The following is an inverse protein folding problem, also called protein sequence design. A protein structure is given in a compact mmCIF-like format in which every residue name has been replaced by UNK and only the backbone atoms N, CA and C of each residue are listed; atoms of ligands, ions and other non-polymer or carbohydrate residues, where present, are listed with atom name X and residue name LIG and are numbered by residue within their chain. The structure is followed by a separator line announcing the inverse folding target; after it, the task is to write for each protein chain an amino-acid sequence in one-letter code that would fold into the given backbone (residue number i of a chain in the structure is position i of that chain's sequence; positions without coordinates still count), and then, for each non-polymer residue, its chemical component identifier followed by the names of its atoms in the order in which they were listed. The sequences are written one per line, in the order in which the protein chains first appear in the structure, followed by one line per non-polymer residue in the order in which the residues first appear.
data_IF_477674538144
#
_entry.id   IF_477674538144
#
_cell.length_a   1.000
_cell.length_b   1.000
_cell.length_c   1.000
_cell.angle_alpha   90.00
_cell.angle_beta   90.00
_cell.angle_gamma   90.00
#
_symmetry.space_group_name_H-M   'P 1'
#
loop_
_entity.id
_entity.type
_entity.pdbx_description
1 polymer ?
#
# COMPACT_ATOMS: atom_id res chain seq x y z
N UNK A 1 -23.94 -5.93 6.18
CA UNK A 1 -23.78 -4.68 6.44
C UNK A 1 -22.28 -4.56 6.76
N UNK A 2 -21.27 -3.76 6.08
CA UNK A 2 -20.45 -3.72 6.42
C UNK A 2 -19.47 -2.71 7.46
N UNK A 3 -19.46 -3.07 8.43
CA UNK A 3 -19.01 -2.35 9.33
C UNK A 3 -17.84 -2.02 8.94
N UNK A 4 -17.79 -0.67 8.60
CA UNK A 4 -16.72 0.32 8.27
C UNK A 4 -16.18 0.83 9.44
N UNK A 5 -15.45 0.20 10.05
CA UNK A 5 -14.64 1.12 11.39
C UNK A 5 -13.58 1.55 10.89
N UNK A 6 -13.27 2.50 12.06
CA UNK A 6 -12.51 3.67 11.68
C UNK A 6 -11.03 3.55 11.37
N UNK A 7 -10.81 4.38 10.33
CA UNK A 7 -9.31 4.96 10.13
C UNK A 7 -8.33 3.89 9.99
N UNK A 8 -8.60 3.08 8.87
CA UNK A 8 -7.50 1.91 8.27
C UNK A 8 -6.15 2.63 7.47
N UNK A 9 -5.64 3.32 8.41
CA UNK A 9 -4.41 4.08 8.15
C UNK A 9 -3.63 2.92 7.58
N UNK A 10 -2.61 3.31 6.30
CA UNK A 10 -1.93 2.09 5.74
C UNK A 10 -1.23 0.70 7.33
N UNK A 11 -0.68 1.29 7.95
CA UNK A 11 -0.59 0.14 9.15
C UNK A 11 -1.32 -0.86 9.70
N UNK A 12 -2.70 -0.80 9.70
CA UNK A 12 -3.96 -1.59 10.05
C UNK A 12 -3.99 -2.61 8.87
N UNK A 13 -4.39 -1.84 7.68
CA UNK A 13 -4.64 -2.67 6.33
C UNK A 13 -3.31 -3.96 6.55
N UNK A 14 -1.67 -2.99 6.45
CA UNK A 14 -0.86 -3.72 5.85
C UNK A 14 -0.86 -4.95 7.18
N UNK A 15 -0.96 -4.97 8.42
CA UNK A 15 -1.09 -5.92 9.50
C UNK A 15 -1.46 -7.12 8.98
N UNK A 16 -3.21 -7.05 8.60
CA UNK A 16 -3.74 -8.06 8.10
C UNK A 16 -3.60 -8.63 6.50
N UNK A 17 -2.92 -7.86 5.70
CA UNK A 17 -2.40 -8.38 4.61
C UNK A 17 -1.69 -8.74 4.36
N UNK A 18 -0.26 -8.83 5.20
CA UNK A 18 0.91 -9.54 5.22
C UNK A 18 1.22 -10.58 5.07
N UNK A 19 0.22 -11.18 6.12
CA UNK A 19 0.66 -12.80 6.30
C UNK A 19 0.04 -13.46 4.88
N UNK A 20 -1.25 -13.33 4.48
CA UNK A 20 -1.75 -13.73 3.45
C UNK A 20 -0.54 -13.41 2.53
N UNK A 21 0.02 -12.39 2.03
CA UNK A 21 1.39 -12.14 1.34
C UNK A 21 2.55 -12.75 1.04
N UNK A 22 2.58 -13.16 2.91
CA UNK A 22 3.72 -14.19 2.71
C UNK A 22 3.47 -15.55 2.36
N UNK A 23 2.75 -16.02 3.04
CA UNK A 23 1.71 -17.08 2.59
C UNK A 23 1.71 -17.26 1.32
N UNK A 24 1.67 -16.28 0.03
CA UNK A 24 1.42 -16.62 -1.10
C UNK A 24 3.09 -16.90 -2.08
N UNK A 25 4.37 -15.76 -1.21
CA UNK A 25 5.51 -15.75 -1.63
C UNK A 25 5.79 -17.04 -1.39
N UNK A 26 5.75 -17.80 -0.15
CA UNK A 26 6.03 -19.08 0.29
C UNK A 26 5.37 -20.51 -0.60
N UNK A 27 4.38 -20.14 -1.68
CA UNK A 27 3.78 -21.00 -2.59
C UNK A 27 2.83 -21.82 -1.77
N UNK A 28 2.62 -21.23 -0.86
CA UNK A 28 1.07 -22.07 0.20
C UNK A 28 -0.17 -21.72 -0.83
N UNK A 29 -0.96 -22.66 -0.87
CA UNK A 29 -2.34 -22.61 -1.29
C UNK A 29 -3.10 -21.69 -0.59
N UNK A 30 -4.20 -20.79 -0.98
CA UNK A 30 -4.66 -20.21 -0.48
C UNK A 30 -6.55 -20.46 -1.18
N UNK A 31 -7.58 -20.50 -0.55
CA UNK A 31 -8.97 -20.82 -0.95
C UNK A 31 -9.18 -19.26 -1.51
N UNK A 32 -10.37 -19.41 -2.16
CA UNK A 32 -11.08 -18.82 -2.90
C UNK A 32 -11.67 -17.57 -1.92
N UNK A 33 -11.95 -17.69 -0.78
CA UNK A 33 -12.48 -17.07 0.37
C UNK A 33 -11.40 -16.29 1.00
N UNK A 34 -10.27 -16.61 1.35
CA UNK A 34 -9.16 -16.16 1.57
C UNK A 34 -8.75 -15.32 0.80
N UNK A 35 -8.34 -15.53 -0.62
CA UNK A 35 -8.60 -14.76 -1.55
C UNK A 35 -9.10 -13.65 -2.08
N UNK A 36 -10.70 -13.37 -1.65
CA UNK A 36 -11.50 -12.42 -1.56
C UNK A 36 -11.29 -11.33 -0.77
N UNK A 37 -11.28 -11.64 0.35
CA UNK A 37 -11.00 -11.08 1.81
C UNK A 37 -9.33 -10.39 1.55
N UNK A 38 -8.51 -11.10 1.21
CA UNK A 38 -6.92 -10.21 0.84
C UNK A 38 -7.35 -9.28 0.00
N UNK A 39 -8.18 -9.57 -1.44
CA UNK A 39 -8.46 -8.67 -2.45
C UNK A 39 -9.28 -7.39 -1.97
N UNK A 40 -10.42 -7.41 -1.44
CA UNK A 40 -11.52 -6.61 -0.74
C UNK A 40 -10.54 -5.82 0.32
N UNK A 41 -9.90 -6.36 1.25
CA UNK A 41 -8.88 -5.35 2.33
C UNK A 41 -8.31 -4.43 1.35
N UNK A 42 -7.18 -5.03 0.52
CA UNK A 42 -6.21 -3.81 -0.82
C UNK A 42 -7.10 -3.01 -1.31
N UNK A 43 -8.51 -3.52 -1.85
CA UNK A 43 -9.22 -2.49 -2.59
C UNK A 43 -9.52 -1.57 -1.65
N UNK A 44 -10.23 -1.94 -0.36
CA UNK A 44 -10.95 -0.99 0.58
C UNK A 44 -9.67 0.27 0.60
N UNK A 45 -8.51 0.02 1.12
CA UNK A 45 -7.36 0.85 1.17
C UNK A 45 -7.58 1.88 0.16
N UNK A 46 -7.61 1.11 -1.30
CA UNK A 46 -7.38 2.20 -2.56
C UNK A 46 -8.15 2.81 -2.72
N UNK A 47 -9.39 2.05 -2.40
CA UNK A 47 -10.69 3.26 -2.60
C UNK A 47 -10.86 4.17 -1.04
N UNK A 48 -10.62 4.14 -0.27
CA UNK A 48 -10.55 5.05 0.58
C UNK A 48 -9.51 6.12 0.14
N UNK A 49 -7.91 5.85 -0.10
CA UNK A 49 -7.58 6.89 -0.31
C UNK A 49 -7.83 7.94 -1.30
N UNK A 50 -8.76 7.30 -2.55
CA UNK A 50 -9.28 8.01 -3.51
C UNK A 50 -10.50 9.11 -3.00
N UNK A 51 -11.06 8.96 -1.74
CA UNK A 51 -11.51 9.88 -1.31
C UNK A 51 -11.66 10.98 -0.80
N UNK A 52 -10.35 10.80 -0.03
CA UNK A 52 -9.68 11.53 0.77
C UNK A 52 -9.01 12.55 0.08
N UNK A 53 -8.65 12.57 -1.46
CA UNK A 53 -7.55 12.94 -2.47
C UNK A 53 -8.92 13.91 -3.12
N UNK A 54 -9.80 13.79 -3.42
CA UNK A 54 -10.95 14.39 -4.11
C UNK A 54 -11.93 15.31 -2.89
N UNK A 55 -11.95 15.27 -1.81
CA UNK A 55 -12.63 16.24 -1.50
C UNK A 55 -11.92 17.80 -1.22
N UNK A 56 -12.15 17.95 -2.70
CA UNK A 56 -12.54 19.65 -2.99
C UNK A 56 -13.25 19.87 -3.58
N UNK A 57 -14.45 19.40 -3.54
CA UNK A 57 -16.11 20.33 -3.87
C UNK A 57 -16.37 21.46 -3.26
N UNK A 58 -15.64 22.40 -3.17
CA UNK A 58 -16.59 23.38 -2.42
C UNK A 58 -17.59 23.97 -3.38
N UNK A 59 -18.94 24.17 -3.18
CA UNK A 59 -19.92 24.82 -3.84
C UNK A 59 -19.55 25.85 -4.22
N UNK A 60 -20.00 26.29 -5.45
CA UNK A 60 -19.85 27.75 -6.29
C UNK A 60 -20.73 28.55 -5.83
N UNK A 61 -20.13 29.42 -4.84
CA UNK A 61 -20.82 30.70 -3.94
C UNK A 61 -19.79 31.86 -5.22
N UNK A 62 -20.74 32.71 -5.79
CA UNK A 62 -20.12 33.77 -6.62
C UNK A 62 -20.20 34.94 -5.44
N UNK A 63 -19.24 36.14 -5.69
CA UNK A 63 -18.86 37.81 -5.37
C UNK A 63 -18.04 37.51 -4.67
N UNK A 64 -16.68 37.88 -4.35
CA UNK A 64 -16.59 39.58 -5.02
C UNK A 64 -14.63 39.67 -5.26
N UNK A 65 -14.06 40.80 -5.76
CA UNK A 65 -12.91 41.10 -6.14
C UNK A 65 -12.27 41.41 -5.03
N UNK A 66 -10.81 41.14 -5.42
CA UNK A 66 -10.17 42.40 -4.18
C UNK A 66 -8.42 41.35 -4.62
N UNK A 67 -7.48 42.47 -5.09
CA UNK A 67 -6.67 42.32 -4.96
C UNK A 67 -5.50 41.74 -4.58
N UNK A 68 -4.35 41.43 -4.82
CA UNK A 68 -2.87 42.13 -3.83
C UNK A 68 -2.39 40.63 -3.85
N UNK A 69 -1.52 40.26 -3.46
CA UNK A 69 -0.32 39.73 -3.22
C UNK A 69 0.02 37.58 -2.89
N UNK A 70 0.95 37.34 -3.47
CA UNK A 70 1.94 36.11 -3.39
C UNK A 70 1.38 35.18 -2.44
N UNK A 71 0.84 34.61 -3.07
CA UNK A 71 1.57 33.14 -3.13
C UNK A 71 1.90 32.38 -4.25
N UNK A 72 3.22 32.24 -5.12
CA UNK A 72 3.46 30.85 -5.42
C UNK A 72 3.61 29.92 -5.14
N UNK A 73 1.71 29.16 -5.40
CA UNK A 73 1.47 27.78 -5.15
C UNK A 73 2.66 27.47 -6.28
N UNK A 74 3.53 26.38 -6.57
CA UNK A 74 4.08 25.44 -7.11
C UNK A 74 2.50 24.55 -7.36
N UNK A 75 1.90 24.84 -8.21
CA UNK A 75 1.34 24.37 -8.96
C UNK A 75 2.43 23.16 -9.74
N UNK A 76 3.13 22.22 -8.80
CA UNK A 76 3.76 21.15 -9.29
C UNK A 76 2.91 19.69 -8.53
N UNK A 77 3.07 18.94 -9.08
CA UNK A 77 2.33 17.67 -9.00
C UNK A 77 1.21 17.45 -8.14
N UNK A 78 0.35 17.08 -8.26
CA UNK A 78 -0.46 16.49 -7.21
C UNK A 78 -1.66 15.41 -7.39
N UNK A 79 -1.20 14.33 -8.71
CA UNK A 79 -2.53 13.65 -8.51
C UNK A 79 -1.51 12.56 -7.45
N UNK A 80 -2.05 12.46 -6.30
CA UNK A 80 -1.70 11.18 -5.29
C UNK A 80 -1.98 10.24 -5.82
N UNK A 81 -0.73 9.38 -6.01
CA UNK A 81 -1.13 7.80 -6.60
C UNK A 81 -1.84 7.34 -5.23
N UNK A 82 -2.99 7.06 -5.43
CA UNK A 82 -3.82 6.09 -4.67
C UNK A 82 -3.22 4.56 -4.67
N UNK A 83 -3.14 4.06 -2.92
CA UNK A 83 -2.41 3.44 -2.93
C UNK A 83 -0.77 3.42 -3.51
N UNK A 84 -0.16 4.26 -3.34
CA UNK A 84 1.11 4.42 -3.25
C UNK A 84 2.38 4.39 -2.49
N UNK A 85 1.36 4.19 -1.80
CA UNK A 85 1.83 3.73 -0.11
C UNK A 85 1.91 2.39 0.27
N UNK A 86 1.00 2.04 -0.25
CA UNK A 86 1.16 0.26 -0.07
C UNK A 86 1.75 0.06 -1.35
N UNK A 87 2.17 0.12 -2.25
CA UNK A 87 2.64 -0.03 -3.60
C UNK A 87 4.02 -0.25 -2.88
N UNK A 88 4.76 1.09 -2.60
CA UNK A 88 6.08 1.15 -1.67
C UNK A 88 6.08 -0.13 -0.71
N UNK A 89 5.94 0.08 0.46
CA UNK A 89 5.32 -0.82 1.03
C UNK A 89 5.67 -2.52 0.55
N UNK A 90 4.76 -2.90 -0.18
CA UNK A 90 5.01 -3.88 -0.87
C UNK A 90 6.28 -4.18 -1.23
N UNK A 91 6.62 -3.25 -2.41
CA UNK A 91 7.80 -3.38 -3.20
C UNK A 91 8.70 -3.80 -2.11
N UNK A 92 8.97 -2.78 -1.10
CA UNK A 92 10.21 -2.86 0.00
C UNK A 92 10.12 -4.21 0.98
N UNK A 93 8.89 -5.00 1.00
CA UNK A 93 8.50 -6.43 1.47
C UNK A 93 9.33 -7.16 0.78
N UNK A 94 8.69 -7.18 -0.35
CA UNK A 94 8.98 -8.33 -1.65
C UNK A 94 10.79 -8.45 -1.60
N UNK A 95 11.34 -7.15 -2.23
CA UNK A 95 12.59 -7.39 -2.14
C UNK A 95 13.53 -7.76 -0.49
N UNK A 96 12.90 -7.74 0.64
CA UNK A 96 13.75 -7.64 1.63
C UNK A 96 13.43 -9.55 1.63
N UNK A 97 12.28 -9.54 1.30
CA UNK A 97 11.80 -11.33 1.36
C UNK A 97 13.15 -11.85 0.37
N UNK A 98 12.95 -11.56 -1.00
CA UNK A 98 14.06 -12.33 -2.07
C UNK A 98 15.57 -12.04 -1.32
N UNK A 99 15.82 -11.16 -1.01
CA UNK A 99 17.19 -10.96 0.03
C UNK A 99 17.18 -12.08 1.12
N UNK A 100 16.51 -12.01 1.98
CA UNK A 100 16.49 -13.28 3.05
C UNK A 100 16.55 -14.51 2.00
N UNK A 101 15.86 -15.09 1.09
CA UNK A 101 16.26 -16.21 0.65
C UNK A 101 17.14 -16.12 -0.07
N UNK A 102 17.68 -15.64 -0.61
CA UNK A 102 19.01 -15.61 -1.21
C UNK A 102 20.47 -15.65 -0.67
N UNK A 103 20.46 -15.25 0.88
CA UNK A 103 21.07 -15.25 2.19
C UNK A 103 21.48 -16.54 2.28
N UNK A 104 19.85 -16.95 2.60
CA UNK A 104 19.68 -18.55 2.93
C UNK A 104 20.36 -19.50 2.15
N UNK A 105 19.84 -19.03 0.60
CA UNK A 105 20.59 -20.29 -0.42
C UNK A 105 21.96 -20.34 -0.72
N UNK A 106 22.85 -18.95 -0.32
CA UNK A 106 24.15 -18.75 -0.71
C UNK A 106 24.45 -19.83 0.91
N UNK A 107 24.60 -19.32 1.94
CA UNK A 107 24.36 -20.31 3.24
C UNK A 107 24.80 -21.24 3.48
N UNK A 108 23.97 -21.94 3.04
CA UNK A 108 23.31 -23.24 2.34
C UNK A 108 24.73 -24.32 1.11
N UNK A 109 24.77 -23.64 0.35
CA UNK A 109 25.92 -23.49 -0.31
C UNK A 109 27.54 -23.59 0.33
N UNK A 110 27.22 -22.59 1.12
CA UNK A 110 28.64 -22.91 1.42
C UNK A 110 29.15 -23.50 2.77
N UNK A 111 27.85 -23.56 3.52
CA UNK A 111 28.16 -24.92 4.57
C UNK A 111 28.54 -26.31 3.62
N UNK A 112 27.92 -26.74 2.71
CA UNK A 112 28.12 -28.01 1.64
C UNK A 112 29.29 -27.55 1.25
N UNK A 113 30.08 -26.72 0.87
CA UNK A 113 31.31 -26.46 0.75
C UNK A 113 32.73 -26.57 1.90
N UNK A 114 32.12 -26.67 2.56
CA UNK A 114 33.17 -26.62 3.78
C UNK A 114 33.08 -27.95 4.78
N UNK A 115 32.02 -28.97 4.52
CA UNK A 115 31.60 -30.28 4.86
C UNK A 115 32.57 -31.62 3.96
N UNK A 116 33.40 -31.19 2.49
CA UNK A 116 34.02 -31.70 1.97
C UNK A 116 35.23 -31.36 2.51
#
# INVERSE_FOLDING_TARGET
MLHMDGNSNLNDVWMKVSEDIENILEGREMSSVEYMDLYNEVYNYCAKTQSQGSSTRTPIKSTTKSDGNNRHSTMEDGKKIVGGEFYTKLKTYIKAYLEKICKSYLRLVLLETHLE
#
